data_IF_111832929282
#
_entry.id   IF_111832929282
#
_cell.length_a   1.000
_cell.length_b   1.000
_cell.length_c   1.000
_cell.angle_alpha   90.00
_cell.angle_beta   90.00
_cell.angle_gamma   90.00
#
_symmetry.space_group_name_H-M   'P 1'
#
loop_
_entity.id
_entity.type
_entity.pdbx_description
1 polymer ?
#
# COMPACT_ATOMS: atom_id res chain seq x y z
N UNK A 1 2.32 9.38 -4.35
CA UNK A 1 2.99 10.02 -2.62
C UNK A 1 3.67 8.45 -2.79
N UNK A 2 4.37 8.53 -1.83
CA UNK A 2 4.99 7.36 -0.92
C UNK A 2 4.79 6.96 0.24
N UNK A 3 4.66 6.02 0.79
CA UNK A 3 4.83 5.23 2.23
C UNK A 3 6.02 4.68 2.66
N UNK A 4 6.25 4.51 3.42
CA UNK A 4 7.37 3.52 4.12
C UNK A 4 7.19 2.95 5.13
N UNK A 5 7.01 1.48 5.42
CA UNK A 5 6.59 0.78 6.68
C UNK A 5 7.58 -0.17 6.72
N UNK A 6 8.02 0.04 8.13
CA UNK A 6 9.14 -0.57 8.86
C UNK A 6 8.51 -1.48 10.04
N UNK A 7 9.36 -2.43 9.94
CA UNK A 7 9.40 -3.67 10.68
C UNK A 7 8.25 -4.85 10.80
N UNK A 8 6.76 -4.40 10.15
CA UNK A 8 6.23 -4.87 9.63
C UNK A 8 5.19 -5.46 8.65
N UNK A 9 4.56 -6.58 7.68
CA UNK A 9 3.72 -6.01 6.54
C UNK A 9 2.50 -5.54 6.81
N UNK A 10 2.13 -4.87 5.83
CA UNK A 10 0.67 -4.11 5.91
C UNK A 10 -0.19 -5.04 5.84
N UNK A 11 -0.93 -5.03 6.91
CA UNK A 11 -2.25 -6.13 7.42
C UNK A 11 -3.47 -5.89 6.00
N UNK A 12 -4.15 -7.16 6.03
CA UNK A 12 -5.20 -7.19 5.11
C UNK A 12 -6.16 -6.27 5.12
N UNK A 13 -6.54 -5.61 5.94
CA UNK A 13 -7.82 -4.55 6.50
C UNK A 13 -6.86 -3.82 6.01
N UNK A 14 -5.73 -3.44 6.87
CA UNK A 14 -5.04 -1.90 6.37
C UNK A 14 -5.02 -1.59 4.98
N UNK A 15 -5.25 -2.74 4.30
CA UNK A 15 -4.59 -2.42 2.56
C UNK A 15 -6.05 -1.50 2.42
N UNK A 16 -6.88 -1.52 2.20
CA UNK A 16 -8.41 -0.86 2.10
C UNK A 16 -8.55 0.43 2.76
N UNK A 17 -8.25 0.30 4.00
CA UNK A 17 -8.15 1.49 4.81
C UNK A 17 -7.00 2.60 4.16
N UNK A 18 -5.63 2.30 3.93
CA UNK A 18 -5.15 3.32 2.89
C UNK A 18 -5.20 3.36 1.39
N UNK A 19 -6.00 3.02 0.88
CA UNK A 19 -6.62 3.32 -0.40
C UNK A 19 -7.91 4.02 -0.41
N UNK A 20 -8.69 3.87 0.78
CA UNK A 20 -9.65 4.64 1.00
C UNK A 20 -9.18 6.51 1.76
N UNK A 21 -8.00 6.25 2.35
CA UNK A 21 -7.38 7.56 2.89
C UNK A 21 -6.74 8.50 1.48
N UNK A 22 -6.16 7.74 0.65
CA UNK A 22 -5.64 7.66 -0.53
C UNK A 22 -6.65 8.68 -1.48
N UNK A 23 -7.97 7.91 -1.09
CA UNK A 23 -9.09 8.23 -2.18
C UNK A 23 -9.96 9.61 -1.59
N UNK A 24 -10.03 9.94 -0.32
CA UNK A 24 -10.16 10.83 0.33
C UNK A 24 -9.30 11.95 0.28
N UNK A 25 -8.12 11.85 0.28
CA UNK A 25 -7.16 12.80 0.10
C UNK A 25 -6.77 13.21 -1.16
N UNK A 26 -7.48 12.69 -2.11
CA UNK A 26 -7.14 13.38 -3.81
C UNK A 26 -6.01 13.32 -4.28
N UNK A 27 -5.64 11.90 -4.15
CA UNK A 27 -4.75 11.46 -4.49
C UNK A 27 -4.77 10.47 -5.71
N UNK A 28 -3.74 10.76 -6.62
CA UNK A 28 -4.11 9.39 -8.37
C UNK A 28 -3.35 8.34 -7.76
N UNK A 29 -1.81 8.09 -7.05
CA UNK A 29 -1.33 7.09 -7.16
C UNK A 29 -1.01 7.21 -5.57
N UNK A 30 -0.55 5.77 -4.98
CA UNK A 30 0.01 5.28 -3.79
C UNK A 30 1.08 4.59 -4.07
N UNK A 31 2.39 4.46 -4.17
CA UNK A 31 3.12 3.25 -3.26
C UNK A 31 3.68 2.77 -2.31
N UNK A 32 3.22 2.12 -1.54
CA UNK A 32 3.40 1.60 -0.17
C UNK A 32 4.75 0.68 -0.51
N UNK A 33 5.78 1.04 0.56
CA UNK A 33 7.20 0.02 0.21
C UNK A 33 7.10 -0.71 1.66
N UNK A 34 6.67 -1.93 1.97
CA UNK A 34 6.89 -2.72 2.97
C UNK A 34 7.95 -3.55 3.22
N UNK A 35 8.81 -4.34 4.34
CA UNK A 35 8.87 -5.53 4.54
C UNK A 35 8.11 -6.56 4.96
N UNK A 36 8.26 -7.69 4.91
CA UNK A 36 7.58 -9.12 5.23
C UNK A 36 8.04 -9.66 6.58
N UNK A 37 7.16 -10.62 6.85
CA UNK A 37 7.78 -11.12 8.08
C UNK A 37 9.10 -12.02 7.65
N UNK A 38 9.47 -12.01 7.14
CA UNK A 38 10.43 -12.56 6.54
C UNK A 38 11.60 -11.53 6.24
N UNK A 39 11.50 -10.71 6.57
CA UNK A 39 12.64 -9.63 6.08
C UNK A 39 12.58 -9.32 4.47
N UNK A 40 11.79 -9.84 4.12
CA UNK A 40 11.82 -9.77 2.40
C UNK A 40 10.87 -8.47 1.66
N UNK A 41 11.63 -7.32 1.10
CA UNK A 41 10.89 -5.84 0.55
C UNK A 41 9.63 -6.45 -0.60
N UNK A 42 8.36 -6.19 0.37
CA UNK A 42 7.22 -5.81 -0.94
C UNK A 42 6.73 -4.17 -1.03
N UNK A 43 6.24 -4.37 -2.31
CA UNK A 43 6.03 -3.51 -2.64
C UNK A 43 4.60 -3.52 -2.83
N UNK A 44 3.58 -2.21 -2.78
CA UNK A 44 2.17 -2.35 -3.41
C UNK A 44 2.07 -1.25 -3.69
N UNK A 45 1.52 -0.98 -5.22
CA UNK A 45 0.63 -0.13 -5.37
C UNK A 45 -1.01 0.27 -5.27
N UNK A 46 -1.38 1.49 -5.45
CA UNK A 46 -2.30 1.92 -5.66
C UNK A 46 -2.72 3.04 -6.78
N UNK A 47 -4.29 2.95 -7.26
CA UNK A 47 -4.45 4.14 -8.39
C UNK A 47 -6.05 4.08 -8.18
N UNK A 48 -6.26 5.69 -8.18
CA UNK A 48 -7.14 6.13 -8.48
C UNK A 48 -8.71 5.03 -8.82
N UNK A 49 -9.82 4.32 -8.13
CA UNK A 49 -10.96 3.43 -8.74
C UNK A 49 -10.23 2.36 -8.37
N UNK A 50 -8.88 1.88 -7.41
CA UNK A 50 -8.66 0.47 -6.59
C UNK A 50 -9.68 0.50 -5.44
N UNK A 51 -9.99 -0.97 -5.02
CA UNK A 51 -10.96 -0.71 -3.45
C UNK A 51 -9.88 -1.26 -2.47
N UNK A 52 -8.53 -1.16 -2.89
CA UNK A 52 -7.31 -1.71 -2.10
C UNK A 52 -5.67 -1.41 -2.58
N UNK A 53 -4.73 -1.08 -1.97
CA UNK A 53 -3.51 -1.20 -2.55
C UNK A 53 -3.36 -2.81 -3.08
N UNK A 54 -2.94 -3.20 -4.23
CA UNK A 54 -2.38 -4.31 -4.51
C UNK A 54 -0.46 -4.62 -4.39
N UNK A 55 -0.16 -5.75 -4.39
CA UNK A 55 0.73 -5.99 -4.70
C UNK A 55 1.17 -6.21 -5.69
N UNK A 56 2.68 -5.24 -5.95
CA UNK A 56 2.97 -4.99 -7.06
C UNK A 56 3.74 -5.95 -8.06
N UNK A 57 3.12 -6.93 -8.90
CA UNK A 57 3.76 -7.79 -9.55
C UNK A 57 4.32 -7.11 -10.43
N UNK A 58 5.60 -7.70 -10.86
CA UNK A 58 6.60 -7.40 -11.51
C UNK A 58 6.45 -8.35 -13.03
#
# INVERSE_FOLDING_TARGET
MVIQVQGKDVCSYCRQDIALAAEKAGLKSVTVHAVNQDGIPVIYDWKVGMSSIKLRKE
#
